data_IF_290589173850
#
_entry.id   IF_290589173850
#
_cell.length_a   1.000
_cell.length_b   1.000
_cell.length_c   1.000
_cell.angle_alpha   90.00
_cell.angle_beta   90.00
_cell.angle_gamma   90.00
#
_symmetry.space_group_name_H-M   'P 1'
#
loop_
_entity.id
_entity.type
_entity.pdbx_description
1 polymer ?
#
# COMPACT_ATOMS: atom_id res chain seq x y z
N UNK A 1 -42.77 1.61 13.54
CA UNK A 1 -41.77 3.10 13.90
C UNK A 1 -40.78 3.74 13.97
N UNK A 2 -39.56 2.36 14.28
CA UNK A 2 -38.26 2.58 14.65
C UNK A 2 -37.27 2.47 13.12
N UNK A 3 -38.06 1.77 11.88
CA UNK A 3 -38.08 2.09 10.22
C UNK A 3 -37.31 3.03 9.94
N UNK A 4 -38.25 4.16 10.19
CA UNK A 4 -38.64 4.96 9.66
C UNK A 4 -37.47 6.36 10.21
N UNK A 5 -37.06 6.18 11.36
CA UNK A 5 -36.12 6.88 12.00
C UNK A 5 -34.56 6.11 11.81
N UNK A 6 -34.94 4.90 11.56
CA UNK A 6 -33.06 3.96 10.99
C UNK A 6 -32.80 5.42 9.79
N UNK A 7 -33.83 4.51 8.88
CA UNK A 7 -33.89 5.34 7.22
C UNK A 7 -33.61 6.88 7.29
N UNK A 8 -34.05 7.37 8.52
CA UNK A 8 -33.63 9.25 8.53
C UNK A 8 -31.92 9.28 8.73
N UNK A 9 -31.65 8.62 9.61
CA UNK A 9 -29.91 8.56 10.06
C UNK A 9 -29.38 8.07 8.73
N UNK A 10 -29.15 6.69 8.33
CA UNK A 10 -29.15 6.45 7.45
C UNK A 10 -28.74 7.09 6.55
N UNK A 11 -29.88 7.93 6.14
CA UNK A 11 -29.37 9.02 4.86
C UNK A 11 -28.42 9.87 5.00
N UNK A 12 -28.46 10.41 6.53
CA UNK A 12 -27.75 11.54 6.81
C UNK A 12 -26.55 11.23 7.32
N UNK A 13 -25.73 10.07 7.29
CA UNK A 13 -24.77 9.46 7.43
C UNK A 13 -24.39 9.27 6.15
N UNK A 14 -25.25 8.80 4.92
CA UNK A 14 -24.30 8.55 4.01
C UNK A 14 -24.44 10.03 3.28
N UNK A 15 -25.03 11.26 3.37
CA UNK A 15 -24.81 12.41 3.11
C UNK A 15 -23.31 13.09 3.59
N UNK A 16 -23.39 12.60 4.78
CA UNK A 16 -22.16 13.08 5.61
C UNK A 16 -20.50 12.19 4.99
N UNK A 17 -20.99 10.97 4.94
CA UNK A 17 -19.30 10.05 4.85
C UNK A 17 -19.48 9.41 3.53
N UNK A 18 -20.23 9.97 2.43
CA UNK A 18 -20.35 9.78 0.95
C UNK A 18 -19.03 9.03 0.27
N UNK A 19 -18.29 9.84 0.31
CA UNK A 19 -16.89 9.27 0.21
C UNK A 19 -16.37 7.95 0.61
N UNK A 20 -16.17 7.80 1.95
CA UNK A 20 -15.95 6.75 2.60
C UNK A 20 -16.57 5.17 2.42
N UNK A 21 -17.94 5.61 2.34
CA UNK A 21 -19.23 4.38 2.03
C UNK A 21 -18.68 4.23 0.75
N UNK A 22 -18.81 4.46 -0.40
CA UNK A 22 -18.45 4.23 -1.46
C UNK A 22 -17.05 3.71 -1.84
N UNK A 23 -16.09 4.06 -1.52
CA UNK A 23 -14.83 3.39 -1.34
C UNK A 23 -14.85 2.10 -0.71
N UNK A 24 -15.71 1.96 0.52
CA UNK A 24 -15.89 0.59 1.06
C UNK A 24 -17.11 -0.39 -0.15
N UNK A 25 -17.72 0.56 -0.01
CA UNK A 25 -18.53 -0.58 -1.36
C UNK A 25 -17.53 -0.66 -2.91
N UNK A 26 -17.14 0.48 -3.45
CA UNK A 26 -16.37 -0.44 -4.88
C UNK A 26 -15.54 -1.26 -3.99
N UNK A 27 -14.39 -1.71 -3.12
CA UNK A 27 -13.67 -2.66 -2.76
C UNK A 27 -14.72 -4.19 -1.96
N UNK A 28 -16.05 -3.94 -1.65
CA UNK A 28 -16.65 -4.99 -1.96
C UNK A 28 -17.21 -5.58 -3.33
N UNK A 29 -17.89 -4.87 -4.19
CA UNK A 29 -17.89 -4.79 -5.05
C UNK A 29 -17.42 -5.26 -6.66
N UNK A 30 -15.76 -4.78 -6.28
CA UNK A 30 -14.50 -5.40 -6.75
C UNK A 30 -13.82 -6.44 -6.87
N UNK A 31 -13.80 -6.96 -5.46
CA UNK A 31 -13.58 -8.13 -4.98
C UNK A 31 -14.42 -9.49 -5.61
N UNK A 32 -16.33 -9.09 -5.44
CA UNK A 32 -16.88 -10.08 -5.60
C UNK A 32 -16.92 -10.13 -7.66
N UNK A 33 -17.02 -8.98 -8.18
CA UNK A 33 -16.30 -9.08 -9.71
C UNK A 33 -15.47 -9.75 -9.80
N UNK A 34 -14.12 -9.92 -9.50
CA UNK A 34 -12.90 -10.50 -9.43
C UNK A 34 -12.97 -11.87 -9.13
N UNK A 35 -13.97 -11.83 -8.32
CA UNK A 35 -14.22 -13.58 -7.99
C UNK A 35 -15.01 -14.71 -9.10
N UNK A 36 -15.85 -13.31 -9.55
CA UNK A 36 -17.01 -13.89 -10.80
C UNK A 36 -16.28 -13.91 -12.37
N UNK A 37 -15.12 -12.81 -12.41
CA UNK A 37 -14.76 -12.51 -13.81
C UNK A 37 -13.75 -14.40 -13.36
N UNK A 38 -12.70 -14.18 -12.27
CA UNK A 38 -12.03 -15.72 -11.98
C UNK A 38 -12.72 -17.01 -12.67
N UNK A 39 -14.28 -17.08 -12.83
CA UNK A 39 -14.72 -18.20 -12.53
C UNK A 39 -14.85 -18.22 -13.84
N UNK A 40 -14.92 -17.63 -14.74
CA UNK A 40 -15.15 -17.63 -16.33
C UNK A 40 -14.40 -17.81 -17.59
N UNK A 41 -13.06 -17.80 -16.79
CA UNK A 41 -11.64 -18.35 -17.90
C UNK A 41 -11.61 -17.21 -18.96
N UNK A 42 -11.90 -16.08 -18.69
CA UNK A 42 -11.20 -14.67 -19.46
C UNK A 42 -10.22 -14.79 -20.13
N UNK A 43 -9.97 -14.19 -21.59
CA UNK A 43 -8.90 -14.16 -22.61
C UNK A 43 -7.53 -13.15 -21.74
N UNK A 44 -6.14 -13.25 -21.64
CA UNK A 44 -5.83 -11.78 -21.34
C UNK A 44 -5.84 -10.79 -21.69
N UNK A 45 -6.13 -10.10 -22.88
CA UNK A 45 -6.41 -9.11 -23.44
C UNK A 45 -8.14 -8.51 -22.94
N UNK A 46 -9.12 -9.42 -22.54
CA UNK A 46 -10.42 -8.74 -22.01
C UNK A 46 -10.20 -8.56 -20.64
N UNK A 47 -8.96 -9.36 -19.72
CA UNK A 47 -8.37 -8.64 -18.68
C UNK A 47 -7.99 -7.43 -18.14
N UNK A 48 -6.99 -7.02 -19.21
CA UNK A 48 -6.06 -5.71 -19.69
C UNK A 48 -6.98 -4.46 -19.80
N UNK A 49 -8.41 -4.72 -20.79
CA UNK A 49 -9.06 -3.59 -20.97
C UNK A 49 -9.67 -3.63 -19.48
N UNK A 50 -10.44 -4.68 -18.96
CA UNK A 50 -11.35 -4.37 -17.51
C UNK A 50 -10.33 -3.74 -16.63
N UNK A 51 -8.78 -3.90 -16.26
CA UNK A 51 -8.24 -3.09 -15.69
C UNK A 51 -7.80 -1.84 -15.33
N UNK A 52 -8.05 -1.47 -16.91
CA UNK A 52 -7.97 -0.42 -17.71
C UNK A 52 -8.01 1.10 -16.69
N UNK A 53 -9.49 1.46 -16.31
CA UNK A 53 -9.73 2.72 -15.22
C UNK A 53 -9.20 2.15 -14.00
N UNK A 54 -8.46 1.73 -13.39
CA UNK A 54 -7.66 1.37 -12.31
C UNK A 54 -5.93 1.96 -12.40
N UNK A 55 -5.57 1.35 -13.68
CA UNK A 55 -4.57 1.88 -14.39
C UNK A 55 -4.50 3.48 -14.06
N UNK A 56 -5.68 3.71 -14.98
CA UNK A 56 -5.69 5.37 -15.10
C UNK A 56 -5.85 5.42 -13.93
N UNK A 57 -6.28 5.68 -12.41
CA UNK A 57 -6.40 5.60 -11.31
C UNK A 57 -5.06 6.27 -10.52
N UNK A 58 -3.96 4.53 -11.36
CA UNK A 58 -2.70 4.66 -10.44
C UNK A 58 -1.84 5.67 -11.22
N UNK A 59 -2.06 6.02 -12.14
CA UNK A 59 -1.34 6.78 -13.15
C UNK A 59 -1.31 8.49 -12.62
N UNK A 60 -2.75 8.98 -12.26
CA UNK A 60 -3.67 10.16 -11.87
C UNK A 60 -2.30 10.42 -10.91
N UNK A 61 -2.61 8.69 -9.80
CA UNK A 61 -2.15 9.53 -8.22
C UNK A 61 -0.19 9.63 -8.58
N UNK A 62 0.20 8.68 -9.16
CA UNK A 62 1.57 8.59 -9.18
C UNK A 62 1.80 10.01 -9.76
N UNK A 63 1.40 10.58 -10.71
CA UNK A 63 1.57 12.34 -11.13
C UNK A 63 1.63 13.33 -9.91
N UNK A 64 0.98 13.20 -8.84
CA UNK A 64 0.74 13.68 -8.02
C UNK A 64 1.21 13.86 -6.76
N UNK A 65 2.50 12.61 -6.63
CA UNK A 65 2.57 12.21 -5.70
C UNK A 65 4.52 12.79 -5.36
N UNK A 66 4.86 12.82 -6.71
CA UNK A 66 6.60 13.95 -6.73
C UNK A 66 6.38 15.41 -6.72
N UNK A 67 5.27 16.01 -7.25
CA UNK A 67 5.29 17.51 -7.00
C UNK A 67 4.93 17.90 -5.12
N UNK A 68 3.88 16.70 -4.67
CA UNK A 68 3.17 16.74 -3.13
C UNK A 68 3.96 17.00 -2.40
N UNK A 69 5.10 15.67 -2.46
CA UNK A 69 5.74 15.46 -1.58
C UNK A 69 7.06 16.46 -1.64
N UNK A 70 7.67 16.99 -2.42
CA UNK A 70 8.89 17.52 -2.57
C UNK A 70 8.55 18.84 -2.29
N UNK A 71 7.34 19.47 -2.16
CA UNK A 71 6.76 20.90 -2.29
C UNK A 71 6.46 21.00 -0.99
N UNK A 72 5.85 19.65 -0.23
CA UNK A 72 5.22 19.30 1.35
C UNK A 72 6.64 19.31 2.04
N UNK A 73 7.41 18.82 1.93
CA UNK A 73 8.62 18.64 2.44
C UNK A 73 9.92 19.70 2.55
N UNK A 74 9.80 20.68 1.52
CA UNK A 74 10.49 21.72 1.67
C UNK A 74 9.52 22.78 2.31
N UNK A 75 8.52 23.06 2.12
CA UNK A 75 7.88 24.32 3.21
C UNK A 75 8.00 23.57 4.71
N UNK A 76 7.58 22.00 4.85
CA UNK A 76 7.87 21.84 6.01
C UNK A 76 8.84 21.95 6.88
N UNK A 77 10.14 21.28 6.05
CA UNK A 77 11.48 21.93 6.67
C UNK A 77 11.68 23.41 6.83
N UNK A 78 11.29 24.64 5.81
CA UNK A 78 11.51 25.48 5.66
C UNK A 78 10.93 26.50 7.11
N UNK A 79 9.61 25.90 7.69
CA UNK A 79 9.24 26.81 8.24
C UNK A 79 9.90 26.03 10.47
N UNK A 80 10.43 25.15 10.33
CA UNK A 80 11.25 24.83 11.39
C UNK A 80 12.50 25.36 11.78
N UNK A 81 13.11 25.72 12.77
CA UNK A 81 14.10 25.29 13.32
C UNK A 81 14.99 24.55 13.31
N UNK A 82 16.44 24.74 13.03
CA UNK A 82 17.32 23.26 12.59
C UNK A 82 17.33 22.76 14.05
N UNK A 83 17.49 23.16 15.12
CA UNK A 83 17.27 22.35 16.82
C UNK A 83 16.33 21.37 16.93
N UNK A 84 15.11 21.95 16.20
CA UNK A 84 13.75 21.48 16.14
C UNK A 84 13.60 20.21 15.25
N UNK A 85 14.05 20.82 14.13
CA UNK A 85 13.97 20.20 12.89
C UNK A 85 14.77 18.49 13.06
N UNK A 86 15.81 18.65 13.50
CA UNK A 86 17.01 17.36 14.15
C UNK A 86 16.22 16.54 15.20
N UNK A 87 15.61 17.10 16.00
CA UNK A 87 14.95 16.40 17.38
C UNK A 87 13.89 15.93 17.17
N UNK A 88 13.05 16.14 15.78
CA UNK A 88 11.69 15.46 15.12
C UNK A 88 12.26 14.26 14.76
N UNK A 89 13.14 14.94 13.48
CA UNK A 89 13.74 13.69 12.97
C UNK A 89 14.36 12.69 13.41
N UNK A 90 14.99 12.56 15.07
CA UNK A 90 15.61 11.30 15.73
C UNK A 90 14.34 10.93 16.26
N UNK A 91 13.40 11.27 16.96
CA UNK A 91 12.16 10.90 17.60
C UNK A 91 11.28 9.88 16.63
N UNK A 92 10.88 10.70 15.14
CA UNK A 92 10.53 9.68 13.99
C UNK A 92 10.92 8.51 13.44
N UNK A 93 12.16 8.74 13.67
CA UNK A 93 13.10 7.49 13.20
C UNK A 93 13.53 6.00 14.27
N UNK A 94 13.49 6.64 15.61
CA UNK A 94 13.76 5.82 16.49
C UNK A 94 12.22 5.29 16.49
N UNK A 95 10.77 5.68 16.44
CA UNK A 95 10.20 5.47 15.82
C UNK A 95 9.41 4.37 15.32
N UNK A 96 10.02 4.83 13.93
CA UNK A 96 9.91 3.94 12.96
C UNK A 96 10.99 2.37 13.33
N UNK A 97 12.00 2.78 13.53
CA UNK A 97 12.85 1.70 13.87
C UNK A 97 11.99 0.56 15.22
N UNK A 98 11.62 0.97 15.78
CA UNK A 98 10.93 0.66 17.12
C UNK A 98 9.65 -0.21 16.90
N UNK A 99 8.51 0.26 15.72
CA UNK A 99 7.76 -0.46 15.50
C UNK A 99 7.90 -1.29 14.11
N UNK A 100 8.73 -1.07 13.26
CA UNK A 100 9.18 -2.13 12.05
C UNK A 100 9.59 -3.30 13.16
N UNK A 101 11.12 -3.18 13.97
CA UNK A 101 11.22 -4.07 14.90
C UNK A 101 10.24 -5.09 15.46
N UNK A 102 9.06 -4.28 16.07
CA UNK A 102 7.81 -5.19 16.65
C UNK A 102 7.29 -5.90 15.33
N UNK A 103 6.60 -5.26 14.70
CA UNK A 103 5.98 -6.38 13.36
C UNK A 103 7.04 -7.21 13.12
N UNK A 104 8.44 -7.59 12.75
CA UNK A 104 9.26 -8.42 12.36
C UNK A 104 9.21 -9.52 13.36
N UNK A 105 9.01 -9.19 15.11
CA UNK A 105 8.96 -9.87 15.76
C UNK A 105 7.69 -10.67 15.53
N UNK A 106 6.19 -10.01 15.71
CA UNK A 106 5.76 -10.52 15.44
C UNK A 106 5.00 -11.44 14.13
N UNK A 107 5.25 -11.06 13.17
CA UNK A 107 5.87 -11.36 11.71
C UNK A 107 6.54 -12.85 11.63
N UNK A 108 7.63 -13.23 12.67
CA UNK A 108 8.52 -14.31 12.59
C UNK A 108 7.81 -15.08 13.59
N UNK A 109 7.22 -15.20 15.21
CA UNK A 109 6.26 -15.77 15.69
C UNK A 109 4.88 -16.11 15.35
N UNK A 110 4.42 -15.32 14.20
CA UNK A 110 3.12 -16.12 13.18
C UNK A 110 3.31 -17.19 12.42
N UNK A 111 4.18 -16.79 11.88
CA UNK A 111 5.02 -17.63 10.54
C UNK A 111 5.41 -18.75 11.00
N UNK A 112 6.56 -19.03 12.27
CA UNK A 112 6.83 -19.84 13.05
C UNK A 112 5.45 -20.54 13.67
N UNK A 113 4.28 -19.80 14.02
CA UNK A 113 3.34 -20.85 14.55
C UNK A 113 2.48 -21.56 13.73
N UNK A 114 2.19 -20.65 12.63
CA UNK A 114 0.84 -20.85 11.37
C UNK A 114 2.01 -21.55 10.56
N UNK A 115 3.20 -21.79 10.32
CA UNK A 115 3.81 -22.34 9.00
C UNK A 115 2.53 -22.26 8.06
N UNK A 116 2.51 -21.27 7.50
CA UNK A 116 1.60 -20.90 5.89
C UNK A 116 2.89 -21.19 4.76
N UNK A 117 2.66 -22.03 4.36
CA UNK A 117 3.05 -22.87 3.03
C UNK A 117 3.48 -23.80 2.55
N UNK A 118 3.25 -24.93 3.21
CA UNK A 118 4.03 -26.39 3.42
C UNK A 118 2.75 -27.19 2.27
N UNK A 119 1.78 -26.80 1.49
CA UNK A 119 0.93 -26.97 0.85
C UNK A 119 0.76 -26.61 -1.05
N UNK A 120 2.40 -25.56 -1.04
CA UNK A 120 2.21 -24.43 -2.08
C UNK A 120 4.13 -24.52 -2.59
N UNK A 121 4.69 -25.59 -2.18
CA UNK A 121 5.97 -25.74 -2.94
C UNK A 121 5.61 -26.57 -4.36
N UNK A 122 4.87 -25.99 -4.84
CA UNK A 122 4.75 -26.25 -7.04
C UNK A 122 6.55 -25.66 -7.25
N UNK A 123 6.79 -26.37 -7.80
CA UNK A 123 8.27 -25.68 -8.57
C UNK A 123 8.47 -24.90 -9.18
N UNK A 124 8.68 -23.74 -9.07
CA UNK A 124 9.10 -22.74 -9.99
C UNK A 124 10.54 -22.02 -9.59
N UNK A 125 11.15 -23.02 -9.60
CA UNK A 125 13.06 -22.50 -9.46
C UNK A 125 12.71 -22.68 -10.90
N UNK A 126 12.64 -21.49 -11.40
CA UNK A 126 13.04 -20.90 -12.54
C UNK A 126 14.17 -20.05 -12.31
N UNK A 127 15.45 -20.64 -12.54
CA UNK A 127 16.20 -19.97 -11.95
C UNK A 127 16.64 -18.58 -12.82
N UNK A 128 16.24 -17.68 -12.45
CA UNK A 128 16.05 -16.43 -13.49
C UNK A 128 17.79 -16.19 -12.99
N UNK A 129 18.43 -15.83 -13.87
CA UNK A 129 19.86 -15.19 -14.41
C UNK A 129 19.81 -13.55 -13.86
N UNK A 130 19.24 -13.47 -12.87
CA UNK A 130 18.18 -12.36 -12.09
C UNK A 130 20.63 -11.85 -11.01
N UNK A 131 21.71 -11.08 -11.61
CA UNK A 131 22.76 -10.97 -10.85
C UNK A 131 22.57 -11.17 -9.59
N UNK A 132 23.15 -12.16 -8.69
CA UNK A 132 22.82 -12.35 -7.12
C UNK A 132 23.73 -11.05 -6.77
N UNK A 133 23.09 -10.24 -6.65
CA UNK A 133 23.37 -8.96 -5.94
C UNK A 133 24.20 -9.54 -4.48
N UNK A 134 25.11 -8.95 -4.67
CA UNK A 134 26.07 -9.14 -2.72
C UNK A 134 24.89 -8.09 -2.21
N UNK A 135 24.86 -8.73 -0.72
CA UNK A 135 24.49 -7.30 0.09
C UNK A 135 25.01 -6.45 0.36
N UNK A 136 26.16 -6.81 0.30
CA UNK A 136 27.07 -5.12 -0.29
C UNK A 136 26.88 -4.16 -1.45
N UNK A 137 26.76 -5.32 -2.34
CA UNK A 137 25.79 -4.14 -3.35
C UNK A 137 24.53 -3.47 -3.71
N UNK A 138 23.97 -4.09 -2.61
CA UNK A 138 22.47 -3.47 -2.78
C UNK A 138 22.87 -2.07 -1.75
N UNK A 139 23.88 -2.49 -0.86
CA UNK A 139 23.86 -1.41 -0.22
C UNK A 139 24.54 -0.06 -0.44
N UNK A 140 25.64 -0.65 -1.20
CA UNK A 140 25.80 0.60 -2.26
C UNK A 140 25.31 1.54 -3.18
N UNK A 141 24.20 0.76 -3.90
CA UNK A 141 23.46 1.12 -4.72
C UNK A 141 22.11 1.58 -3.90
N UNK A 142 21.77 1.41 -2.72
CA UNK A 142 21.15 2.30 -1.92
C UNK A 142 21.64 3.36 -1.24
N UNK A 143 23.01 3.64 -1.07
CA UNK A 143 23.67 5.09 -1.41
C UNK A 143 23.94 5.69 -2.62
N UNK A 144 24.09 5.21 -2.82
CA UNK A 144 24.09 5.38 -4.95
C UNK A 144 23.13 6.37 -4.64
N UNK A 145 21.87 5.81 -4.71
CA UNK A 145 20.62 6.30 -4.88
C UNK A 145 20.31 7.52 -4.12
N UNK A 146 20.59 7.72 -2.85
CA UNK A 146 20.86 8.05 -1.89
C UNK A 146 21.26 9.72 -2.41
N UNK A 147 22.51 9.38 -2.98
CA UNK A 147 23.54 10.71 -3.89
C UNK A 147 22.92 11.67 -5.05
N UNK A 148 22.11 10.52 -5.42
CA UNK A 148 21.99 10.91 -7.13
C UNK A 148 20.07 11.78 -6.92
#
# INVERSE_FOLDING_TARGET
>A
MVLGAAWGRAKNVCQQNGLLIMSVLAVVVGCLLGFFLRSKHLSEQEVKYFQFPGELLMRMLKMLILPLVVSSLMSGLAALDSKCSSRLGIMTISYYLWTTFMAVVVGIILVITIHPGGAAQKEDSEDSGKPIMSSADALLDLIRYMEE
#
